data_IF_893184653134
#
_entry.id   IF_893184653134
#
_cell.length_a   1.000
_cell.length_b   1.000
_cell.length_c   1.000
_cell.angle_alpha   90.00
_cell.angle_beta   90.00
_cell.angle_gamma   90.00
#
_symmetry.space_group_name_H-M   'P 1'
#
loop_
_entity.id
_entity.type
_entity.pdbx_description
1 polymer ?
#
# COMPACT_ATOMS: atom_id res chain seq x y z
N UNK A 1 -63.51 38.94 4.36
CA UNK A 1 -64.05 37.73 2.83
C UNK A 1 -63.63 38.15 1.70
N UNK A 2 -62.46 37.77 1.19
CA UNK A 2 -61.40 36.63 1.38
C UNK A 2 -59.83 37.11 0.93
N UNK A 3 -59.12 36.25 1.60
CA UNK A 3 -57.68 36.61 1.63
C UNK A 3 -56.80 36.32 -0.01
N UNK A 4 -56.10 36.82 -0.53
CA UNK A 4 -55.53 36.46 -1.72
C UNK A 4 -54.30 36.04 -1.36
N UNK A 5 -54.09 34.67 -1.24
CA UNK A 5 -52.32 34.27 -0.77
C UNK A 5 -52.03 33.67 -1.94
N UNK A 6 -50.66 34.69 -2.12
CA UNK A 6 -49.83 34.34 -3.24
C UNK A 6 -49.08 33.15 -3.13
N UNK A 7 -48.79 32.74 -3.58
CA UNK A 7 -48.01 31.23 -3.75
C UNK A 7 -46.81 31.85 -4.17
N UNK A 8 -45.87 31.97 -3.46
CA UNK A 8 -44.25 32.00 -3.37
C UNK A 8 -43.79 29.97 -3.53
N UNK A 9 -43.44 29.65 -4.21
CA UNK A 9 -42.87 28.54 -4.28
C UNK A 9 -41.57 28.58 -4.12
N UNK A 10 -41.09 28.21 -3.04
CA UNK A 10 -39.90 27.78 -2.51
C UNK A 10 -39.46 26.93 -3.00
N UNK A 11 -38.12 26.91 -3.95
CA UNK A 11 -38.10 25.46 -4.51
C UNK A 11 -36.93 25.65 -3.52
N UNK A 12 -36.89 24.47 -2.67
CA UNK A 12 -35.16 23.74 -1.51
C UNK A 12 -34.83 22.88 -2.90
N UNK A 13 -33.84 23.05 -3.35
CA UNK A 13 -33.04 22.16 -3.81
C UNK A 13 -32.53 21.41 -2.55
N UNK A 14 -32.49 19.95 -2.40
CA UNK A 14 -31.68 19.70 -1.53
C UNK A 14 -30.91 19.06 -2.12
N UNK A 15 -29.74 19.92 -2.17
CA UNK A 15 -28.52 19.39 -2.58
C UNK A 15 -27.69 18.57 -1.30
N UNK A 16 -27.78 17.29 -1.98
CA UNK A 16 -27.02 16.23 -1.31
C UNK A 16 -25.92 16.46 -1.61
N UNK A 17 -25.01 17.55 -0.67
CA UNK A 17 -24.07 17.21 -0.78
C UNK A 17 -22.90 16.09 0.35
N UNK A 18 -22.76 15.19 -0.62
CA UNK A 18 -22.16 13.88 -0.05
C UNK A 18 -20.73 14.72 0.17
N UNK A 19 -20.35 15.39 1.39
CA UNK A 19 -19.02 15.84 1.25
C UNK A 19 -18.61 14.82 1.42
N UNK A 20 -17.66 13.74 0.72
CA UNK A 20 -16.46 13.12 1.34
C UNK A 20 -15.58 14.03 2.03
N UNK A 21 -15.20 14.03 3.05
CA UNK A 21 -13.77 14.47 3.73
C UNK A 21 -12.88 13.65 2.79
N UNK A 22 -12.80 14.64 1.73
CA UNK A 22 -11.17 14.72 1.19
C UNK A 22 -10.40 14.92 2.62
N UNK A 23 -9.77 14.28 2.71
CA UNK A 23 -8.42 14.43 3.45
C UNK A 23 -7.24 14.74 2.56
N UNK A 24 -7.29 15.87 2.24
CA UNK A 24 -5.94 16.21 1.96
C UNK A 24 -4.71 15.88 3.12
N UNK A 25 -4.21 14.97 2.04
CA UNK A 25 -3.01 14.47 3.11
C UNK A 25 -1.92 15.22 2.46
N UNK A 26 -1.75 16.57 3.08
CA UNK A 26 -0.58 17.49 2.55
C UNK A 26 0.93 16.91 3.05
N UNK A 27 1.13 15.39 3.23
CA UNK A 27 2.50 14.77 3.77
C UNK A 27 2.31 13.58 2.98
N UNK A 28 3.46 13.38 1.47
CA UNK A 28 4.07 12.65 1.16
C UNK A 28 2.94 11.16 1.14
N UNK A 29 1.92 10.84 0.89
CA UNK A 29 1.04 9.51 1.11
C UNK A 29 0.79 9.56 -0.44
N UNK A 30 1.55 8.26 -1.46
CA UNK A 30 0.98 8.02 -2.54
C UNK A 30 -0.22 7.18 -2.07
N UNK A 31 -1.34 8.09 -2.42
CA UNK A 31 -2.27 6.28 -2.51
C UNK A 31 -2.76 6.22 -4.13
N UNK A 32 -2.75 5.05 -4.45
CA UNK A 32 -3.07 4.56 -5.85
C UNK A 32 -4.63 3.23 -6.43
N UNK A 33 -5.20 3.89 -6.74
CA UNK A 33 -6.31 2.75 -7.19
C UNK A 33 -6.31 1.66 -8.23
N UNK A 34 -5.85 0.70 -8.08
CA UNK A 34 -5.50 -0.67 -8.71
C UNK A 34 -6.84 -0.94 -9.55
N UNK A 35 -7.51 -0.37 -10.60
CA UNK A 35 -8.16 0.11 -11.29
C UNK A 35 -7.95 -1.73 -12.92
N UNK A 36 -8.60 -2.77 -12.41
CA UNK A 36 -8.04 -3.35 -13.81
C UNK A 36 -8.72 -2.44 -15.05
N UNK A 37 -7.66 -2.48 -16.23
CA UNK A 37 -7.95 -2.08 -17.19
C UNK A 37 -9.20 -1.93 -17.85
N UNK A 38 -9.62 -3.23 -17.95
CA UNK A 38 -10.63 -3.24 -18.66
C UNK A 38 -11.83 -3.04 -17.78
N UNK A 39 -12.12 -2.75 -16.84
CA UNK A 39 -13.25 -2.05 -15.99
C UNK A 39 -13.91 -1.03 -16.16
N UNK A 40 -15.12 -0.98 -15.97
CA UNK A 40 -15.88 0.59 -16.48
C UNK A 40 -15.43 1.95 -15.11
N UNK A 41 -14.75 1.50 -14.69
CA UNK A 41 -14.08 2.53 -13.95
C UNK A 41 -12.67 2.89 -14.45
N UNK A 42 -12.00 2.16 -15.60
CA UNK A 42 -10.80 2.27 -16.26
C UNK A 42 -11.03 3.72 -17.14
N UNK A 43 -10.19 4.70 -16.85
CA UNK A 43 -10.32 5.55 -17.98
C UNK A 43 -9.51 5.45 -19.53
N UNK A 44 -9.46 4.04 -19.32
CA UNK A 44 -9.36 3.59 -20.48
C UNK A 44 -10.18 2.66 -21.21
N UNK A 45 -11.05 2.58 -20.18
CA UNK A 45 -12.36 1.33 -20.93
C UNK A 45 -12.97 2.12 -21.51
N UNK A 46 -13.57 0.96 -23.01
CA UNK A 46 -14.12 1.03 -24.05
C UNK A 46 -15.87 0.57 -24.05
N UNK A 47 -16.61 1.22 -23.52
CA UNK A 47 -18.25 0.11 -23.97
C UNK A 47 -18.17 -0.04 -24.20
N UNK A 48 -17.81 -0.03 -25.83
CA UNK A 48 -18.14 -0.56 -27.31
C UNK A 48 -17.24 -1.41 -27.62
N UNK A 49 -16.34 -2.29 -26.62
CA UNK A 49 -15.27 -3.05 -27.42
C UNK A 49 -15.70 -4.52 -26.55
N UNK A 50 -16.03 -5.54 -27.84
CA UNK A 50 -15.90 -6.92 -27.37
C UNK A 50 -15.06 -7.29 -26.70
N UNK A 51 -15.48 -8.77 -25.83
CA UNK A 51 -14.80 -9.92 -25.22
C UNK A 51 -13.84 -10.28 -25.95
N UNK A 52 -13.47 -10.29 -27.27
CA UNK A 52 -12.97 -10.57 -28.29
C UNK A 52 -11.87 -9.99 -28.85
N UNK A 53 -12.12 -8.63 -28.74
CA UNK A 53 -11.09 -7.48 -28.66
C UNK A 53 -10.60 -7.13 -27.25
N UNK A 54 -11.29 -7.28 -26.35
CA UNK A 54 -10.34 -6.94 -25.09
C UNK A 54 -9.18 -8.16 -24.76
N UNK A 55 -9.84 -9.49 -25.08
CA UNK A 55 -8.73 -10.39 -24.99
C UNK A 55 -7.61 -10.61 -26.06
N UNK A 56 -7.84 -10.27 -27.38
CA UNK A 56 -7.00 -9.53 -28.55
C UNK A 56 -6.27 -8.75 -27.82
N UNK A 57 -6.42 -7.67 -27.26
CA UNK A 57 -5.34 -6.75 -26.92
C UNK A 57 -5.10 -7.05 -25.56
N UNK A 58 -5.34 -7.34 -24.78
CA UNK A 58 -4.55 -8.16 -23.77
C UNK A 58 -3.49 -9.14 -24.20
N UNK A 59 -3.82 -10.24 -24.96
CA UNK A 59 -2.30 -10.43 -26.07
C UNK A 59 -1.53 -9.88 -26.64
N UNK A 60 -2.41 -8.66 -26.94
CA UNK A 60 -1.06 -7.50 -27.61
C UNK A 60 -0.35 -7.12 -26.61
N UNK A 61 -0.51 -7.00 -25.53
CA UNK A 61 0.18 -6.33 -24.30
C UNK A 61 0.96 -7.29 -23.99
N UNK A 62 0.07 -8.65 -23.91
CA UNK A 62 1.46 -9.30 -23.24
C UNK A 62 3.05 -9.78 -24.41
N UNK A 63 2.76 -9.36 -25.29
CA UNK A 63 3.96 -9.01 -26.21
C UNK A 63 4.13 -7.85 -26.62
N UNK A 64 4.08 -6.88 -26.10
CA UNK A 64 4.38 -5.54 -25.69
C UNK A 64 5.51 -5.91 -24.75
N UNK A 65 4.62 -6.37 -23.42
CA UNK A 65 5.14 -6.32 -22.40
C UNK A 65 7.12 -7.38 -22.69
N UNK A 66 6.74 -8.47 -23.34
CA UNK A 66 7.96 -8.82 -23.97
C UNK A 66 9.25 -7.92 -24.61
N UNK A 67 8.63 -7.58 -25.70
CA UNK A 67 9.40 -6.37 -26.11
C UNK A 67 9.59 -5.54 -25.55
N UNK A 68 9.33 -4.58 -24.50
CA UNK A 68 10.02 -3.88 -23.50
C UNK A 68 10.69 -4.77 -22.85
N UNK A 69 10.40 -6.01 -22.09
CA UNK A 69 11.56 -7.03 -21.52
C UNK A 69 12.65 -6.69 -22.07
N UNK A 70 12.57 -7.22 -24.20
CA UNK A 70 14.01 -7.29 -24.76
C UNK A 70 14.63 -5.84 -24.61
N UNK A 71 13.79 -4.72 -24.95
CA UNK A 71 14.21 -3.22 -25.21
C UNK A 71 13.21 -2.57 -24.48
N UNK A 72 13.90 -1.93 -23.49
CA UNK A 72 13.30 -1.02 -21.97
C UNK A 72 13.86 0.19 -22.30
N UNK A 73 12.21 0.81 -22.94
CA UNK A 73 12.17 2.04 -22.99
C UNK A 73 12.44 2.62 -21.95
N UNK A 74 13.40 3.91 -21.63
CA UNK A 74 13.85 4.22 -20.35
C UNK A 74 12.21 4.74 -19.78
N UNK A 75 12.03 4.17 -18.47
CA UNK A 75 10.95 5.10 -17.68
C UNK A 75 11.56 6.98 -17.17
N UNK A 76 10.76 7.68 -17.49
CA UNK A 76 10.97 9.04 -17.14
C UNK A 76 12.10 10.02 -16.26
N UNK A 77 13.42 10.23 -16.31
CA UNK A 77 14.01 10.01 -15.38
C UNK A 77 13.58 11.01 -14.15
N UNK A 78 12.39 12.12 -13.97
CA UNK A 78 12.27 12.24 -13.15
C UNK A 78 11.26 11.20 -12.05
N UNK A 79 10.91 10.18 -12.55
CA UNK A 79 9.89 8.88 -11.56
C UNK A 79 10.85 8.27 -10.62
N UNK A 80 9.95 8.18 -9.75
CA UNK A 80 10.72 7.36 -8.78
C UNK A 80 10.91 5.72 -9.09
N UNK A 81 12.00 5.44 -8.83
CA UNK A 81 12.11 3.61 -9.44
C UNK A 81 12.72 3.39 -8.17
N UNK A 82 12.15 2.02 -7.93
CA UNK A 82 12.93 1.19 -7.05
C UNK A 82 13.59 -0.07 -7.61
N UNK A 83 14.41 -0.45 -7.80
CA UNK A 83 15.56 -1.30 -8.43
C UNK A 83 14.88 -2.83 -8.18
N UNK A 84 14.13 -3.24 -9.09
CA UNK A 84 13.60 -4.16 -8.72
C UNK A 84 14.49 -5.99 -9.45
N UNK A 85 14.50 -7.24 -8.87
CA UNK A 85 14.83 -8.44 -9.08
C UNK A 85 13.96 -9.55 -8.82
N UNK A 86 13.81 -10.17 -10.32
CA UNK A 86 12.51 -11.06 -10.07
C UNK A 86 13.50 -12.83 -10.14
N UNK A 87 13.35 -13.23 -8.69
CA UNK A 87 13.96 -14.38 -8.72
C UNK A 87 12.37 -15.56 -7.86
N UNK A 88 12.63 -16.67 -7.96
CA UNK A 88 11.84 -17.73 -7.56
C UNK A 88 9.81 -17.42 -8.04
N UNK A 89 9.66 -16.45 -8.63
CA UNK A 89 8.31 -16.41 -9.08
C UNK A 89 7.59 -15.38 -8.09
N UNK A 90 8.70 -14.90 -8.06
CA UNK A 90 8.77 -13.37 -7.04
C UNK A 90 9.36 -12.03 -7.50
N UNK A 91 9.18 -10.86 -6.92
CA UNK A 91 9.90 -9.39 -7.28
C UNK A 91 10.50 -9.04 -6.27
N UNK A 92 11.42 -8.30 -6.02
CA UNK A 92 12.34 -8.50 -4.96
C UNK A 92 12.48 -6.83 -5.23
N UNK A 93 12.47 -5.99 -3.85
CA UNK A 93 13.28 -4.41 -3.97
C UNK A 93 13.67 -4.14 -2.63
N UNK A 94 14.50 -3.13 -3.07
CA UNK A 94 15.44 -3.01 -1.85
C UNK A 94 14.92 -1.74 -1.55
N UNK A 95 14.21 -1.44 0.17
CA UNK A 95 13.89 -0.63 0.91
C UNK A 95 15.00 0.03 1.75
N UNK A 96 14.85 1.07 2.34
CA UNK A 96 15.05 1.37 3.89
C UNK A 96 14.29 2.11 4.89
N UNK A 97 14.51 1.46 6.03
CA UNK A 97 13.26 1.97 6.98
C UNK A 97 14.27 2.60 8.37
N UNK A 98 13.77 3.64 9.11
CA UNK A 98 14.16 4.26 10.24
C UNK A 98 14.91 4.99 10.35
N UNK A 99 14.93 5.86 11.46
CA UNK A 99 16.43 6.84 11.56
C UNK A 99 16.87 6.45 12.86
N UNK A 100 17.97 5.73 12.87
CA UNK A 100 19.22 5.21 11.62
C UNK A 100 18.60 4.57 10.68
N UNK A 101 19.11 4.76 9.02
CA UNK A 101 18.78 3.90 8.04
C UNK A 101 19.14 2.69 8.14
N UNK A 102 18.27 1.70 7.74
CA UNK A 102 18.31 0.38 7.99
C UNK A 102 17.39 -0.53 6.64
N UNK A 103 18.78 -1.35 5.81
CA UNK A 103 18.74 -1.60 4.78
C UNK A 103 17.73 -2.97 4.52
N UNK A 104 16.75 -3.07 4.06
CA UNK A 104 15.81 -4.54 4.01
C UNK A 104 15.66 -4.71 2.31
N UNK A 105 15.19 -5.82 2.13
CA UNK A 105 14.78 -6.52 0.75
C UNK A 105 13.13 -7.06 1.31
N UNK A 106 12.35 -6.74 0.45
CA UNK A 106 11.15 -6.72 0.43
C UNK A 106 10.52 -7.37 -0.92
N UNK A 107 8.73 -8.14 -0.83
CA UNK A 107 8.64 -8.73 -1.62
C UNK A 107 7.65 -7.31 -2.47
N UNK A 108 7.52 -7.53 -3.39
CA UNK A 108 6.45 -6.95 -3.94
C UNK A 108 4.70 -7.50 -4.23
N UNK A 109 4.69 -7.35 -2.91
CA UNK A 109 2.91 -8.58 -2.83
C UNK A 109 2.10 -7.20 -3.24
N UNK A 110 1.51 -7.48 -4.40
CA UNK A 110 0.36 -6.83 -4.90
C UNK A 110 -1.46 -7.50 -4.32
N UNK A 111 -1.27 -8.75 -3.35
CA UNK A 111 -2.34 -9.41 -3.10
C UNK A 111 -2.82 -8.83 -1.46
N UNK A 112 -1.91 -7.99 -1.05
CA UNK A 112 -1.81 -7.68 0.37
C UNK A 112 -1.96 -6.42 0.58
N UNK A 113 -2.53 -5.52 1.66
CA UNK A 113 -2.74 -3.98 1.88
C UNK A 113 -1.75 -3.09 2.60
N UNK A 114 -1.35 -4.09 3.60
CA UNK A 114 -0.10 -3.49 4.94
C UNK A 114 1.07 -4.22 4.29
N UNK A 115 1.85 -3.32 4.01
CA UNK A 115 3.11 -3.62 3.68
C UNK A 115 3.92 -4.56 5.95
N UNK A 116 4.33 -5.23 5.63
CA UNK A 116 5.37 -5.73 7.08
C UNK A 116 6.66 -6.30 6.88
N UNK A 117 6.93 -6.04 7.92
CA UNK A 117 8.42 -6.66 8.14
C UNK A 117 9.23 -7.53 8.64
N UNK A 118 9.89 -8.05 9.43
CA UNK A 118 10.47 -8.74 10.40
C UNK A 118 11.10 -7.38 11.54
N UNK A 119 10.57 -7.88 12.44
CA UNK A 119 10.88 -6.74 13.86
C UNK A 119 11.42 -7.54 15.15
N UNK A 120 12.27 -6.63 15.73
CA UNK A 120 12.96 -7.47 17.81
C UNK A 120 11.40 -7.33 18.28
N UNK A 121 11.94 -7.79 19.33
CA UNK A 121 12.22 -9.04 19.69
C UNK A 121 11.28 -9.77 18.57
N UNK A 122 11.98 -11.03 18.12
CA UNK A 122 11.05 -11.55 16.80
C UNK A 122 11.32 -13.14 18.20
N UNK A 123 9.92 -13.99 17.83
CA UNK A 123 9.61 -14.48 18.60
C UNK A 123 10.02 -16.08 17.97
N UNK A 124 9.24 -15.83 16.05
CA UNK A 124 9.23 -16.86 15.59
C UNK A 124 9.19 -16.77 14.60
N UNK A 125 10.60 -16.31 13.37
CA UNK A 125 10.79 -15.52 12.37
C UNK A 125 11.66 -16.41 11.30
N UNK A 126 11.75 -16.12 10.13
CA UNK A 126 12.35 -16.75 8.96
C UNK A 126 13.53 -16.13 8.96
N UNK A 127 14.61 -16.79 8.76
CA UNK A 127 16.08 -16.31 8.43
C UNK A 127 16.30 -15.35 7.24
N UNK A 128 16.79 -14.42 7.45
CA UNK A 128 16.98 -13.44 6.24
C UNK A 128 18.29 -12.72 6.51
N UNK A 129 18.60 -12.57 5.82
CA UNK A 129 20.20 -11.58 5.15
C UNK A 129 20.48 -10.53 6.11
N UNK A 130 19.44 -9.31 5.39
CA UNK A 130 19.08 -8.31 5.97
C UNK A 130 18.85 -8.06 7.82
N UNK A 131 19.62 -7.23 8.55
CA UNK A 131 19.41 -7.40 10.38
C UNK A 131 18.14 -7.06 10.55
N UNK A 132 17.12 -8.07 11.16
CA UNK A 132 15.86 -7.56 11.61
C UNK A 132 16.07 -6.12 12.31
N UNK A 133 14.75 -5.55 12.20
CA UNK A 133 14.27 -4.32 12.58
C UNK A 133 13.90 -4.04 14.08
N UNK A 134 14.77 -3.29 14.53
CA UNK A 134 15.01 -2.71 15.91
C UNK A 134 13.35 -1.67 16.15
N UNK A 135 12.84 -1.86 16.39
CA UNK A 135 11.39 -0.17 16.54
C UNK A 135 12.16 0.52 17.42
N UNK A 136 13.06 -0.35 18.66
CA UNK A 136 13.28 0.92 19.48
C UNK A 136 14.48 1.79 19.34
N UNK A 137 15.37 1.10 18.08
CA UNK A 137 17.07 1.80 17.79
C UNK A 137 16.51 2.73 17.08
N UNK A 138 15.24 2.73 16.10
CA UNK A 138 15.10 4.09 15.55
C UNK A 138 14.19 5.13 16.05
N UNK A 139 14.50 6.27 16.16
CA UNK A 139 13.84 7.71 16.71
C UNK A 139 12.92 8.39 16.17
N UNK A 140 12.29 7.46 14.85
CA UNK A 140 11.16 7.88 13.75
C UNK A 140 10.27 6.59 14.39
N UNK A 141 10.35 5.87 15.20
CA UNK A 141 8.95 5.32 15.26
C UNK A 141 8.29 5.01 15.98
N UNK A 142 7.32 5.02 15.87
CA UNK A 142 5.65 5.31 16.95
C UNK A 142 5.14 4.37 16.82
N UNK A 143 4.20 3.85 17.66
CA UNK A 143 3.15 2.69 18.08
C UNK A 143 1.67 3.12 17.20
N UNK A 144 0.95 2.74 16.86
CA UNK A 144 -0.34 3.02 16.18
C UNK A 144 -1.47 2.01 17.77
N UNK A 145 -2.20 2.94 17.90
CA UNK A 145 -3.14 3.11 18.83
C UNK A 145 -4.43 2.34 18.66
N UNK A 146 -5.04 1.62 19.20
CA UNK A 146 -6.28 0.26 18.90
C UNK A 146 -7.71 1.43 18.00
N UNK A 147 -7.54 2.39 18.49
CA UNK A 147 -8.59 3.76 17.78
C UNK A 147 -8.04 4.00 16.69
N UNK A 148 -6.63 4.74 15.90
CA UNK A 148 -6.84 5.21 15.48
C UNK A 148 -7.37 4.66 13.76
N UNK A 149 -7.70 5.66 13.11
CA UNK A 149 -8.28 5.39 11.63
C UNK A 149 -7.29 3.80 11.12
N UNK A 150 -6.21 4.34 10.89
CA UNK A 150 -5.26 3.43 10.23
C UNK A 150 -5.31 1.95 10.85
N UNK A 151 -5.62 1.40 11.65
CA UNK A 151 -5.86 0.76 13.05
C UNK A 151 -7.39 0.08 12.25
N UNK A 152 -7.97 1.02 12.50
CA UNK A 152 -9.87 0.73 12.46
C UNK A 152 -9.88 0.10 10.95
N UNK A 153 -9.10 0.55 10.10
CA UNK A 153 -8.85 0.59 8.34
C UNK A 153 -8.61 -1.49 8.13
N UNK A 154 -7.63 -2.00 9.02
CA UNK A 154 -7.19 -3.23 8.97
C UNK A 154 -8.65 -4.64 9.13
N UNK A 155 -9.39 -3.73 9.94
CA UNK A 155 -11.25 -4.46 9.76
C UNK A 155 -10.87 -5.97 10.82
N UNK A 156 -10.99 -6.99 9.53
CA UNK A 156 -10.87 -8.36 10.30
C UNK A 156 -9.43 -9.11 10.67
N UNK A 157 -8.48 -8.05 10.05
CA UNK A 157 -7.19 -8.82 10.14
C UNK A 157 -6.49 -7.97 11.78
N UNK A 158 -6.77 -7.12 11.69
CA UNK A 158 -7.28 -5.67 13.17
C UNK A 158 -7.15 -6.64 14.09
N UNK A 159 -6.38 -6.33 15.44
CA UNK A 159 -6.11 -7.28 16.67
C UNK A 159 -5.87 -6.20 17.32
N UNK A 160 -6.23 -5.87 18.77
CA UNK A 160 -5.94 -4.87 19.65
C UNK A 160 -5.58 -5.58 21.17
N UNK A 161 -4.40 -4.79 21.40
CA UNK A 161 -3.81 -4.90 22.95
C UNK A 161 -4.09 -4.11 23.83
N UNK A 162 -5.46 -4.73 24.49
CA UNK A 162 -5.74 -3.31 25.05
C UNK A 162 -5.62 -3.05 26.53
N UNK A 163 -4.47 -3.64 26.74
CA UNK A 163 -3.66 -3.40 27.82
C UNK A 163 -1.83 -2.47 27.81
N UNK A 164 -2.01 -2.30 26.38
CA UNK A 164 -0.88 -1.59 26.09
C UNK A 164 -1.72 -0.77 25.05
N UNK A 165 -2.84 -0.66 25.14
CA UNK A 165 -3.75 -0.04 23.87
C UNK A 165 -2.72 0.39 22.18
N UNK A 166 -2.38 -0.94 21.75
CA UNK A 166 -1.83 -0.73 20.57
C UNK A 166 -1.82 -1.95 19.76
N UNK A 167 -2.27 -1.80 18.74
CA UNK A 167 -2.38 -2.09 17.24
C UNK A 167 -2.05 -3.44 16.91
N UNK A 168 -2.44 -4.41 16.75
CA UNK A 168 -1.89 -5.24 16.44
C UNK A 168 -2.78 -6.11 14.82
N UNK A 169 -1.78 -6.73 14.11
CA UNK A 169 -2.40 -7.28 12.55
C UNK A 169 -1.94 -8.88 12.90
N UNK A 170 -2.61 -9.45 11.99
CA UNK A 170 -2.61 -10.63 12.11
C UNK A 170 -2.91 -11.08 10.16
N UNK A 171 -2.05 -11.33 9.46
CA UNK A 171 -2.22 -12.14 8.08
C UNK A 171 -2.06 -13.24 7.97
N UNK A 172 -2.51 -13.81 7.24
CA UNK A 172 -2.54 -15.85 6.51
C UNK A 172 -2.39 -15.75 5.07
N UNK A 173 -1.93 -16.14 4.32
CA UNK A 173 -1.63 -15.97 2.84
C UNK A 173 -1.83 -17.81 2.24
N UNK A 174 -2.35 -17.56 1.14
CA UNK A 174 -2.87 -19.08 0.40
C UNK A 174 -1.55 -20.35 0.61
N UNK A 175 -0.71 -20.02 0.81
CA UNK A 175 0.52 -20.94 0.54
C UNK A 175 0.41 -21.53 2.47
N UNK A 176 -0.63 -21.21 3.34
CA UNK A 176 -0.37 -21.60 4.47
C UNK A 176 0.44 -20.46 5.64
N UNK A 177 1.58 -19.80 4.69
CA UNK A 177 2.14 -18.27 5.60
C UNK A 177 1.30 -17.44 6.74
N UNK A 178 2.01 -16.54 7.67
CA UNK A 178 1.82 -15.93 8.10
C UNK A 178 2.26 -15.42 8.51
N UNK A 179 1.77 -13.68 9.08
CA UNK A 179 2.79 -12.85 9.80
C UNK A 179 1.40 -12.22 10.98
N UNK A 180 1.71 -12.25 12.14
CA UNK A 180 1.52 -11.58 13.27
C UNK A 180 2.45 -10.38 13.96
N UNK A 181 1.74 -9.09 14.73
CA UNK A 181 3.19 -8.22 15.19
C UNK A 181 2.44 -7.25 15.86
N UNK A 182 2.75 -5.98 15.62
CA UNK A 182 2.06 -4.55 15.95
C UNK A 182 2.35 -3.60 14.95
N UNK A 183 1.59 -2.88 14.16
CA UNK A 183 1.09 -2.18 13.94
C UNK A 183 1.95 -0.43 14.01
N UNK A 184 2.75 0.19 13.64
CA UNK A 184 3.32 1.05 13.74
C UNK A 184 3.35 2.15 12.65
N UNK A 185 3.97 3.55 12.78
CA UNK A 185 4.91 3.75 11.86
C UNK A 185 5.64 4.42 11.54
N UNK A 186 6.50 4.58 10.70
CA UNK A 186 8.31 4.88 10.24
C UNK A 186 8.48 5.50 8.79
N UNK A 187 9.86 5.81 9.02
CA UNK A 187 10.60 6.43 7.72
C UNK A 187 10.67 5.40 7.00
N UNK A 188 10.33 5.37 5.71
CA UNK A 188 10.71 4.21 4.93
C UNK A 188 11.32 5.30 3.58
N UNK A 189 12.33 4.83 3.15
CA UNK A 189 13.17 4.96 1.85
C UNK A 189 13.34 4.16 0.57
N UNK A 190 12.97 4.86 -0.96
CA UNK A 190 13.46 4.06 -1.84
C UNK A 190 13.74 4.96 -2.68
N UNK A 191 14.85 4.06 -2.96
CA UNK A 191 16.36 4.68 -3.47
C UNK A 191 15.57 5.12 -4.77
N UNK A 192 16.08 6.54 -5.18
CA UNK A 192 15.63 6.83 -6.31
C UNK A 192 17.05 7.49 -6.74
N UNK A 193 17.31 6.70 -8.34
CA UNK A 193 18.92 6.80 -9.20
C UNK A 193 19.22 8.64 -8.88
N UNK A 194 18.07 9.40 -8.88
CA UNK A 194 18.43 10.68 -9.58
C UNK A 194 18.19 11.60 -8.61
N UNK A 195 17.96 11.48 -7.27
CA UNK A 195 17.51 12.06 -6.04
C UNK A 195 17.47 11.82 -4.81
N UNK A 196 18.36 11.14 -3.99
CA UNK A 196 18.22 10.50 -3.09
C UNK A 196 17.11 10.85 -1.72
N UNK A 197 16.67 12.21 -1.70
CA UNK A 197 15.80 12.81 -0.91
C UNK A 197 14.40 12.71 -1.50
N UNK A 198 14.33 12.05 -2.86
CA UNK A 198 12.74 12.40 -3.81
C UNK A 198 12.23 10.77 -3.32
N UNK A 199 12.80 10.22 -2.42
CA UNK A 199 12.10 8.58 -2.03
C UNK A 199 11.98 8.72 -0.70
N UNK A 200 12.10 9.62 0.33
CA UNK A 200 11.88 9.39 1.93
C UNK A 200 10.55 9.82 1.96
N UNK A 201 9.83 8.82 2.75
CA UNK A 201 8.17 8.84 2.81
C UNK A 201 8.24 8.91 4.22
N UNK A 202 7.78 9.88 5.08
CA UNK A 202 7.44 9.66 6.49
C UNK A 202 6.47 9.41 6.77
N UNK A 203 6.25 8.31 7.96
CA UNK A 203 4.80 8.09 8.48
C UNK A 203 4.04 7.24 8.21
N UNK A 204 4.74 6.39 7.42
CA UNK A 204 4.41 5.35 6.65
C UNK A 204 4.00 4.01 7.88
N UNK A 205 2.25 3.80 7.75
CA UNK A 205 1.63 2.66 8.32
C UNK A 205 2.87 1.50 7.90
N UNK A 206 2.89 0.43 8.99
CA UNK A 206 3.50 -0.33 8.43
C UNK A 206 3.43 -1.60 9.52
N UNK A 207 3.30 -3.07 9.22
CA UNK A 207 3.55 -3.93 9.79
C UNK A 207 4.60 -4.34 10.57
N UNK A 208 4.93 -4.76 12.00
CA UNK A 208 6.34 -5.08 12.61
C UNK A 208 6.03 -5.99 12.97
N UNK A 209 6.04 -7.24 12.19
CA UNK A 209 5.82 -8.55 12.49
C UNK A 209 7.01 -9.22 13.21
N UNK A 210 6.67 -9.79 14.65
CA UNK A 210 7.23 -10.76 15.56
C UNK A 210 7.16 -12.26 15.47
N UNK A 211 6.19 -12.32 14.90
CA UNK A 211 5.89 -14.17 14.27
C UNK A 211 5.58 -14.16 13.01
N UNK A 212 6.69 -14.44 12.13
CA UNK A 212 6.85 -14.89 10.31
C UNK A 212 6.89 -16.53 10.71
N UNK A 213 5.51 -17.01 10.18
CA UNK A 213 6.16 -18.21 9.73
C UNK A 213 5.84 -18.51 8.00
N UNK A 214 6.51 -19.11 7.43
CA UNK A 214 6.04 -19.46 6.04
C UNK A 214 7.34 -19.88 5.16
N UNK A 215 7.59 -20.14 3.77
CA UNK A 215 8.75 -20.70 2.93
C UNK A 215 9.17 -19.12 2.53
N UNK A 216 9.44 -18.67 2.80
CA UNK A 216 10.46 -17.25 2.66
C UNK A 216 11.77 -17.76 2.27
N UNK A 217 11.86 -17.89 0.94
CA UNK A 217 13.19 -18.95 0.68
C UNK A 217 14.26 -17.60 0.70
N UNK A 218 15.44 -17.45 0.81
CA UNK A 218 16.53 -16.80 0.95
C UNK A 218 16.81 -16.26 -0.29
#
# INVERSE_FOLDING_TARGET
>A
MAALISLLAICITATLQFVFPFVESNNGCVTADLIHRDSPLSPLYSPSETNSERFHKAYLRSISRLNNHFNPKAASPEALQAPMVSSGGEYFVNISIGTPRVELIGIADTASDLTWIQCKPCYKCYKQNPPIFDPKESSTSKNITCQSESCLRLEKDRRCDTSRNTCQFYYSYADGSYTTGNVGTEVFVISSKTNPDQGTFPNIVYGCGNNNTGTFDE
#
